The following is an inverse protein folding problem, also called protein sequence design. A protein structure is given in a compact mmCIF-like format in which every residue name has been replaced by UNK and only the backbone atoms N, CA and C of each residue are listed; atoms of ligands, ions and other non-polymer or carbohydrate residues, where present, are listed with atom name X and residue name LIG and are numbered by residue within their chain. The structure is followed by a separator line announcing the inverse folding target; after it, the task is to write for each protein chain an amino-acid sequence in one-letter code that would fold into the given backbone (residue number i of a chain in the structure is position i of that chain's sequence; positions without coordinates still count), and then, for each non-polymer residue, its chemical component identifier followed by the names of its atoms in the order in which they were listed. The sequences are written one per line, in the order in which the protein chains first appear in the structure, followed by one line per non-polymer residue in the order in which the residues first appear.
data_IF_723285619903
#
_entry.id   IF_723285619903
#
_cell.length_a   1.000
_cell.length_b   1.000
_cell.length_c   1.000
_cell.angle_alpha   90.00
_cell.angle_beta   90.00
_cell.angle_gamma   90.00
#
_symmetry.space_group_name_H-M   'P 1'
#
loop_
_entity.id
_entity.type
_entity.pdbx_description
1 polymer ?
#
# COMPACT_ATOMS: atom_id res chain seq x y z
N UNK A 1 0.92 0.27 -19.56
CA UNK A 1 0.83 1.77 -19.26
C UNK A 1 1.88 2.69 -20.55
N UNK A 2 3.01 2.87 -20.65
CA UNK A 2 3.76 2.99 -21.89
C UNK A 2 2.94 3.08 -22.99
N UNK A 3 3.00 1.87 -23.75
CA UNK A 3 1.90 1.24 -24.83
C UNK A 3 0.67 2.64 -25.16
N UNK A 4 -0.01 2.46 -24.07
CA UNK A 4 -1.43 3.33 -24.22
C UNK A 4 -1.11 4.80 -24.14
N UNK A 5 -0.30 5.54 -23.46
CA UNK A 5 -0.08 6.71 -22.86
C UNK A 5 1.14 7.48 -23.30
N UNK A 6 2.54 6.47 -23.91
CA UNK A 6 3.50 7.22 -23.93
C UNK A 6 4.26 7.61 -22.89
N UNK A 7 4.09 7.45 -22.07
CA UNK A 7 4.71 7.96 -20.03
C UNK A 7 5.41 6.79 -19.54
N UNK A 8 6.17 6.98 -19.29
CA UNK A 8 6.88 6.19 -18.64
C UNK A 8 5.93 5.80 -17.07
N UNK A 9 6.56 4.80 -16.18
CA UNK A 9 5.59 4.79 -15.37
C UNK A 9 5.77 5.59 -13.89
N UNK A 10 7.15 6.38 -13.91
CA UNK A 10 7.38 6.98 -13.64
C UNK A 10 7.18 8.56 -13.30
N UNK A 11 6.34 8.77 -14.49
CA UNK A 11 6.13 10.03 -14.95
C UNK A 11 4.83 10.25 -15.21
N UNK A 12 3.69 8.91 -15.22
CA UNK A 12 2.22 8.39 -15.17
C UNK A 12 2.22 8.68 -13.80
N UNK A 13 3.01 7.71 -13.07
CA UNK A 13 2.29 8.51 -11.60
C UNK A 13 3.07 9.50 -10.69
N UNK A 14 3.93 10.19 -11.52
CA UNK A 14 4.21 11.73 -11.03
C UNK A 14 2.75 12.47 -11.00
N UNK A 15 2.12 12.33 -12.41
CA UNK A 15 1.47 13.30 -12.94
C UNK A 15 -0.05 12.77 -12.26
N UNK A 16 -0.26 11.71 -11.77
CA UNK A 16 -1.54 11.70 -11.58
C UNK A 16 -1.71 10.55 -10.48
N UNK A 17 -0.81 10.28 -9.86
CA UNK A 17 -0.69 9.94 -8.06
C UNK A 17 0.07 10.51 -7.19
N UNK A 18 1.30 11.11 -7.33
CA UNK A 18 2.24 10.91 -6.12
C UNK A 18 1.97 13.03 -6.32
N UNK A 19 1.79 13.68 -7.74
CA UNK A 19 1.69 15.08 -7.32
C UNK A 19 0.80 15.61 -6.48
N UNK A 20 -0.60 14.50 -7.65
CA UNK A 20 -1.59 15.35 -6.40
C UNK A 20 -1.49 14.82 -4.85
N UNK A 21 -1.14 13.82 -4.33
CA UNK A 21 -0.50 13.11 -3.06
C UNK A 21 0.29 13.98 -2.40
N UNK A 22 0.88 15.08 -3.01
CA UNK A 22 1.81 16.00 -2.49
C UNK A 22 2.99 15.28 -2.00
N UNK A 23 3.06 13.99 -3.18
CA UNK A 23 4.89 13.01 -2.18
C UNK A 23 5.71 13.34 -3.84
N UNK A 24 6.67 14.65 -3.42
CA UNK A 24 7.52 15.01 -4.39
C UNK A 24 9.13 13.83 -4.57
N UNK A 25 9.44 13.75 -3.49
CA UNK A 25 10.88 12.64 -3.55
C UNK A 25 9.97 11.69 -3.66
N UNK A 26 10.71 11.12 -4.88
CA UNK A 26 10.63 9.94 -5.63
C UNK A 26 12.05 9.30 -5.81
N UNK A 27 12.35 8.18 -5.70
CA UNK A 27 13.37 7.42 -6.20
C UNK A 27 12.81 6.19 -7.09
N UNK A 28 13.23 5.73 -8.07
CA UNK A 28 12.77 4.59 -8.35
C UNK A 28 13.99 3.95 -9.75
N UNK A 29 14.25 2.45 -9.15
CA UNK A 29 15.02 1.84 -10.39
C UNK A 29 14.67 1.54 -11.51
N UNK A 30 15.16 1.56 -12.47
CA UNK A 30 14.90 1.15 -13.42
C UNK A 30 16.11 0.41 -14.10
N UNK A 31 15.85 -0.54 -14.89
CA UNK A 31 17.23 -1.28 -15.69
C UNK A 31 17.67 -0.80 -16.48
N UNK A 32 18.69 -1.52 -17.48
CA UNK A 32 19.85 -0.93 -18.37
C UNK A 32 19.20 -0.50 -19.54
N UNK A 33 17.66 -0.70 -19.95
CA UNK A 33 17.27 -0.01 -20.82
C UNK A 33 16.61 1.09 -20.26
N UNK A 34 16.78 1.91 -19.58
CA UNK A 34 16.01 3.05 -18.41
C UNK A 34 14.32 2.61 -18.53
N UNK A 35 13.73 1.16 -18.29
CA UNK A 35 12.40 1.24 -17.95
C UNK A 35 12.50 0.86 -16.36
N UNK A 36 11.66 1.80 -15.97
CA UNK A 36 11.29 1.52 -14.23
C UNK A 36 10.55 0.43 -14.03
N UNK A 37 11.12 -0.32 -12.92
CA UNK A 37 10.31 -1.86 -12.10
C UNK A 37 8.81 -1.70 -12.08
N UNK A 38 8.01 -1.81 -12.66
CA UNK A 38 6.23 -2.17 -11.99
C UNK A 38 6.58 -2.40 -10.50
N UNK A 39 6.71 -3.78 -10.08
CA UNK A 39 6.65 -4.52 -9.07
C UNK A 39 7.77 -4.39 -7.62
N UNK A 40 8.95 -3.60 -7.60
CA UNK A 40 9.76 -3.13 -7.00
C UNK A 40 10.35 -2.21 -7.45
N UNK A 41 11.61 -1.21 -6.22
CA UNK A 41 12.73 -0.68 -6.59
C UNK A 41 12.24 0.78 -6.16
N UNK A 42 10.77 1.30 -5.62
CA UNK A 42 9.96 2.18 -5.13
C UNK A 42 10.60 2.65 -3.88
N UNK A 43 11.58 3.80 -3.77
CA UNK A 43 12.02 4.20 -2.29
C UNK A 43 10.92 5.55 -2.51
N UNK A 44 10.04 5.60 -1.24
CA UNK A 44 9.09 6.91 -0.54
C UNK A 44 9.87 6.93 1.06
N UNK A 45 9.84 8.17 1.70
CA UNK A 45 10.14 8.48 2.73
C UNK A 45 8.19 7.50 3.36
N UNK A 46 8.50 7.17 4.67
CA UNK A 46 7.24 6.62 5.19
C UNK A 46 5.90 7.06 4.94
N UNK A 47 5.86 8.59 5.38
CA UNK A 47 5.36 10.06 5.48
C UNK A 47 4.66 9.75 3.97
N UNK A 48 5.51 9.38 2.88
CA UNK A 48 4.70 9.43 1.93
C UNK A 48 4.00 8.00 1.33
N UNK A 49 4.50 7.00 1.22
CA UNK A 49 3.88 5.74 2.12
C UNK A 49 2.37 6.11 2.68
N UNK A 50 2.16 6.68 3.46
CA UNK A 50 0.92 6.85 4.83
C UNK A 50 -0.01 7.60 3.47
N UNK A 51 0.51 8.53 2.78
CA UNK A 51 -0.82 9.21 2.27
C UNK A 51 -1.17 8.53 0.26
N UNK A 52 -0.62 7.28 0.27
CA UNK A 52 -1.32 6.40 -0.64
C UNK A 52 -2.09 5.46 0.58
N UNK A 53 -1.34 4.90 1.34
CA UNK A 53 -2.79 4.15 2.57
C UNK A 53 -3.92 5.45 2.82
N UNK A 54 -3.81 6.69 3.01
CA UNK A 54 -4.81 7.50 3.19
C UNK A 54 -5.75 7.56 2.36
N UNK A 55 -5.13 7.97 0.78
CA UNK A 55 -6.36 7.56 -0.94
C UNK A 55 -7.19 6.44 -0.32
N UNK A 56 -6.46 4.98 0.25
CA UNK A 56 -7.25 4.24 0.56
C UNK A 56 -8.24 4.48 1.69
N UNK A 57 -7.57 4.73 2.94
CA UNK A 57 -9.22 5.18 3.99
C UNK A 57 -9.52 6.05 3.19
N UNK A 58 -9.60 7.10 2.59
CA UNK A 58 -10.93 7.79 2.22
C UNK A 58 -11.13 7.96 1.06
N UNK A 59 -11.27 6.16 0.89
CA UNK A 59 -12.14 5.90 -0.61
C UNK A 59 -11.25 6.05 -1.73
N UNK A 60 -10.61 6.93 -2.08
CA UNK A 60 -10.01 7.33 -3.56
C UNK A 60 -10.54 8.95 -3.76
N UNK A 61 -10.80 9.39 -2.22
CA UNK A 61 -11.04 10.89 -2.23
C UNK A 61 -9.58 11.76 -1.72
N UNK A 62 -9.02 12.54 -2.71
CA UNK A 62 -7.89 13.42 -1.60
C UNK A 62 -8.42 14.75 -1.49
N UNK A 63 -8.90 14.92 -0.45
CA UNK A 63 -9.51 16.67 0.06
C UNK A 63 -10.28 17.32 -1.29
N UNK A 64 -11.42 16.26 -1.62
CA UNK A 64 -12.48 16.96 -2.46
C UNK A 64 -12.05 16.51 -3.88
N UNK A 65 -11.07 15.48 -4.15
CA UNK A 65 -10.73 15.33 -6.20
C UNK A 65 -10.98 14.04 -5.45
N UNK A 66 -11.88 13.15 -5.97
CA UNK A 66 -11.37 11.54 -6.46
C UNK A 66 -10.15 11.33 -7.54
N UNK A 67 -9.43 10.88 -7.11
CA UNK A 67 -8.44 10.11 -7.50
C UNK A 67 -8.54 8.56 -8.01
N UNK A 68 -9.23 7.67 -7.39
CA UNK A 68 -9.68 6.46 -7.80
C UNK A 68 -11.30 6.62 -7.10
N UNK A 69 -12.06 5.93 -8.19
CA UNK A 69 -13.36 5.74 -7.65
C UNK A 69 -13.29 4.83 -6.13
N UNK A 70 -14.35 5.13 -5.58
CA UNK A 70 -14.61 4.57 -4.42
C UNK A 70 -14.88 2.44 -4.57
N UNK A 71 -15.55 2.27 -5.88
CA UNK A 71 -15.97 1.37 -6.28
C UNK A 71 -14.32 0.31 -6.69
N UNK A 72 -13.57 0.94 -7.16
CA UNK A 72 -12.01 0.33 -7.51
C UNK A 72 -12.01 0.17 -6.13
N UNK A 73 -11.58 1.28 -5.29
CA UNK A 73 -10.91 1.21 -3.71
C UNK A 73 -11.57 -0.46 -3.54
N UNK A 74 -13.33 -0.13 -3.53
CA UNK A 74 -13.43 -1.61 -2.84
C UNK A 74 -13.08 -2.89 -3.26
N UNK A 75 -12.83 -2.83 -5.05
CA UNK A 75 -12.56 -4.31 -5.42
C UNK A 75 -10.96 -4.44 -5.73
N UNK A 76 -10.05 -3.39 -5.72
CA UNK A 76 -8.96 -3.76 -5.02
C UNK A 76 -8.37 -4.43 -3.82
N UNK A 77 -9.63 -3.90 -2.79
CA UNK A 77 -8.58 -4.47 -1.56
C UNK A 77 -10.57 -5.32 -1.28
N UNK A 78 -10.81 -6.14 -2.24
CA UNK A 78 -11.51 -7.39 -2.05
C UNK A 78 -10.92 -8.70 -2.75
N UNK A 79 -11.08 -9.81 -2.00
CA UNK A 79 -10.09 -10.77 -2.36
C UNK A 79 -11.00 -11.94 -3.56
N UNK A 80 -10.00 -11.84 -4.16
CA UNK A 80 -9.43 -12.32 -5.76
C UNK A 80 -8.97 -13.61 -6.03
N UNK A 81 -7.89 -14.25 -5.13
CA UNK A 81 -7.22 -15.47 -4.42
C UNK A 81 -7.14 -15.45 -3.06
N UNK A 82 -6.47 -16.48 -2.88
CA UNK A 82 -5.75 -16.91 -1.34
C UNK A 82 -3.98 -16.37 -1.24
N UNK A 83 -4.36 -16.02 -2.25
CA UNK A 83 -1.90 -15.72 -1.89
C UNK A 83 -1.57 -16.26 -2.06
N UNK A 84 -0.37 -15.84 -1.40
CA UNK A 84 0.87 -17.13 -1.63
C UNK A 84 1.90 -16.52 -0.69
N UNK A 85 3.08 -17.16 -0.47
CA UNK A 85 4.39 -17.21 0.68
C UNK A 85 4.78 -15.81 -0.35
N UNK A 86 5.36 -14.90 1.08
CA UNK A 86 5.71 -15.23 2.38
C UNK A 86 4.45 -15.02 3.40
N UNK A 87 3.23 -14.04 2.88
CA UNK A 87 2.59 -13.77 3.76
C UNK A 87 1.04 -14.83 3.93
N UNK A 88 1.02 -15.53 3.17
CA UNK A 88 -0.41 -15.93 3.76
C UNK A 88 -1.58 -15.64 3.83
N UNK A 89 -1.80 -15.05 2.99
CA UNK A 89 -3.25 -13.93 3.63
C UNK A 89 -3.91 -14.17 2.23
N UNK A 90 -4.93 -13.83 2.35
CA UNK A 90 -5.59 -13.39 0.82
C UNK A 90 -5.35 -12.36 0.00
N UNK A 91 -5.64 -12.10 -1.37
CA UNK A 91 -4.91 -11.28 -1.93
C UNK A 91 -6.26 -10.56 -3.02
N UNK A 92 -5.93 -9.12 -2.94
CA UNK A 92 -7.10 -8.09 -4.30
C UNK A 92 -5.92 -7.50 -5.48
N UNK A 93 -6.27 -6.52 -5.70
CA UNK A 93 -5.48 -5.86 -6.89
C UNK A 93 -4.61 -5.43 -6.18
N UNK A 94 -3.08 -6.07 -5.77
CA UNK A 94 -1.98 -5.42 -5.61
C UNK A 94 -2.16 -5.01 -3.58
N UNK A 95 -3.25 -5.95 -2.66
CA UNK A 95 -3.36 -5.69 -1.47
C UNK A 95 -3.71 -7.18 -1.01
N UNK A 96 -2.83 -7.52 0.29
CA UNK A 96 -3.12 -8.47 1.10
C UNK A 96 -4.31 -7.95 1.85
N UNK A 97 -5.66 -8.98 1.88
CA UNK A 97 -6.64 -8.75 2.69
C UNK A 97 -6.54 -9.83 3.80
N UNK A 98 -7.69 -9.24 4.88
CA UNK A 98 -6.79 -10.30 5.93
C UNK A 98 -8.14 -9.89 7.43
N UNK A 99 -8.36 -10.44 8.24
CA UNK A 99 -8.80 -9.84 9.42
C UNK A 99 -8.50 -10.50 10.34
N UNK A 100 -8.72 -10.20 11.70
CA UNK A 100 -8.32 -10.13 13.22
C UNK A 100 -8.83 -9.68 13.98
N UNK A 101 -9.46 -10.44 15.19
CA UNK A 101 -10.20 -9.96 16.38
C UNK A 101 -11.69 -9.64 15.88
N UNK A 102 -12.69 -9.76 14.24
CA UNK A 102 -13.43 -8.59 13.91
C UNK A 102 -13.24 -7.32 13.26
N UNK A 103 -12.02 -7.39 13.08
CA UNK A 103 -11.68 -6.03 12.07
C UNK A 103 -10.79 -6.72 10.93
N UNK A 104 -11.45 -6.08 10.07
CA UNK A 104 -11.08 -6.29 8.10
C UNK A 104 -9.88 -5.12 8.18
N UNK A 105 -8.90 -5.55 7.82
CA UNK A 105 -7.62 -4.74 6.93
C UNK A 105 -7.44 -5.23 5.69
N UNK A 106 -6.47 -3.97 4.74
CA UNK A 106 -6.06 -4.44 4.30
C UNK A 106 -4.38 -3.85 4.04
N UNK A 107 -3.65 -4.77 3.43
CA UNK A 107 -2.05 -4.15 3.47
C UNK A 107 -0.92 -4.45 2.00
N UNK A 108 0.03 -3.73 1.49
CA UNK A 108 0.95 -3.59 1.14
C UNK A 108 1.83 -4.39 2.05
N UNK A 109 2.97 -5.28 1.84
CA UNK A 109 4.15 -5.95 1.99
C UNK A 109 4.98 -5.63 1.08
N UNK A 110 6.12 -5.67 1.44
CA UNK A 110 7.30 -5.80 0.70
C UNK A 110 8.81 -6.35 1.33
N UNK A 111 9.33 -7.02 0.58
CA UNK A 111 10.98 -7.79 0.75
C UNK A 111 11.30 -6.82 1.69
N UNK A 112 11.87 -6.94 3.25
CA UNK A 112 12.86 -6.44 4.29
C UNK A 112 11.86 -6.07 5.11
N UNK A 113 10.58 -5.67 5.43
CA UNK A 113 9.62 -5.22 6.34
C UNK A 113 9.24 -4.22 5.84
N UNK A 114 8.96 -4.12 4.88
CA UNK A 114 7.75 -2.93 4.61
C UNK A 114 6.45 -3.45 4.52
N UNK A 115 5.62 -2.40 5.50
CA UNK A 115 4.05 -2.89 5.10
C UNK A 115 3.47 -1.53 5.59
N UNK A 116 2.31 -1.30 4.73
CA UNK A 116 1.25 -0.21 4.86
C UNK A 116 0.12 -1.12 5.18
N UNK A 117 -0.70 -0.73 6.00
CA UNK A 117 -1.72 -1.62 6.84
C UNK A 117 -2.90 -0.13 7.29
N UNK A 118 -4.23 -0.89 6.55
CA UNK A 118 -5.41 -0.01 6.22
C UNK A 118 -6.42 -0.73 7.04
N UNK A 119 -6.92 0.12 8.03
CA UNK A 119 -8.20 -0.75 8.93
C UNK A 119 -9.27 0.51 8.93
N UNK A 120 -9.93 0.23 7.90
CA UNK A 120 -10.98 1.14 8.00
C UNK A 120 -12.20 1.34 8.77
N UNK A 121 -12.62 0.29 10.06
CA UNK A 121 -13.35 0.50 10.69
C UNK A 121 -12.81 1.66 12.07
N UNK A 122 -11.82 1.74 11.69
CA UNK A 122 -10.98 2.32 13.57
C UNK A 122 -10.32 3.16 12.46
N UNK A 123 -10.81 4.18 11.82
CA UNK A 123 -9.90 5.37 11.15
C UNK A 123 -8.56 5.02 11.10
N UNK A 124 -8.01 4.11 11.08
CA UNK A 124 -6.90 3.54 11.61
C UNK A 124 -5.06 2.76 9.95
N UNK A 125 -4.19 4.13 9.86
CA UNK A 125 -3.02 3.52 9.20
C UNK A 125 -1.55 3.46 9.87
N UNK A 126 -0.99 2.34 9.32
CA UNK A 126 0.20 2.27 10.03
C UNK A 126 0.87 1.48 8.92
N UNK A 127 2.09 2.68 8.83
CA UNK A 127 3.55 2.57 7.64
C UNK A 127 4.59 1.87 8.86
N UNK A 128 5.47 0.52 8.35
CA UNK A 128 6.42 0.35 9.07
C UNK A 128 7.26 0.07 7.51
N UNK A 129 8.65 0.62 7.62
CA UNK A 129 9.80 0.78 7.01
C UNK A 129 10.92 -0.40 8.06
N UNK A 130 11.56 -0.78 7.37
CA UNK A 130 12.64 -1.93 7.84
C UNK A 130 13.61 -2.17 6.73
N UNK A 131 14.62 -2.67 7.26
CA UNK A 131 16.13 -2.58 6.19
C UNK A 131 16.97 -4.26 6.43
N UNK A 132 15.57 -5.27 6.44
CA UNK A 132 16.21 -6.43 6.45
C UNK A 132 16.18 -6.87 5.04
N UNK A 133 17.53 -7.84 4.67
CA UNK A 133 17.68 -8.61 3.51
C UNK A 133 16.81 -10.16 3.33
N UNK A 134 15.99 -10.49 4.32
CA UNK A 134 15.15 -11.27 4.23
C UNK A 134 13.98 -10.94 4.28
N UNK A 135 12.95 -11.84 3.97
CA UNK A 135 11.31 -11.88 4.60
C UNK A 135 11.31 -11.29 5.70
N UNK A 136 10.51 -10.33 6.15
CA UNK A 136 10.62 -10.13 7.72
C UNK A 136 9.40 -9.34 8.03
N UNK A 137 8.40 -10.96 8.38
CA UNK A 137 7.16 -10.81 8.83
C UNK A 137 6.75 -10.31 10.49
N UNK A 138 7.63 -10.27 10.95
CA UNK A 138 7.56 -9.61 12.27
C UNK A 138 7.30 -8.96 12.34
N UNK A 139 7.21 -7.66 11.23
CA UNK A 139 6.41 -6.48 11.52
C UNK A 139 5.09 -6.28 11.01
N UNK A 140 4.78 -7.88 10.79
CA UNK A 140 3.11 -8.18 10.27
C UNK A 140 2.66 -8.26 11.91
N UNK A 141 3.53 -9.45 12.64
CA UNK A 141 3.37 -9.98 14.07
C UNK A 141 3.15 -8.69 15.20
N UNK A 142 4.11 -7.78 14.21
CA UNK A 142 3.62 -6.59 15.60
C UNK A 142 2.88 -5.95 15.66
N UNK A 143 2.22 -5.36 14.15
CA UNK A 143 0.69 -5.17 13.80
C UNK A 143 -0.36 -5.81 14.55
N UNK A 144 -0.29 -7.01 14.09
CA UNK A 144 -1.22 -7.46 14.67
C UNK A 144 -1.51 -8.17 15.61
N UNK A 145 -0.56 -8.37 16.98
CA UNK A 145 -0.16 -8.84 18.18
C UNK A 145 -0.02 -7.71 19.08
N UNK A 146 0.47 -6.28 18.59
CA UNK A 146 0.67 -5.19 19.60
C UNK A 146 -0.53 -4.06 19.05
N UNK A 147 -0.66 -3.43 17.84
CA UNK A 147 -0.56 -2.25 17.42
C UNK A 147 -2.47 -2.30 17.09
N UNK A 148 -2.63 -3.10 15.98
CA UNK A 148 -4.46 -3.49 16.25
C UNK A 148 -5.04 -3.87 17.40
N UNK A 149 -4.32 -4.96 18.33
CA UNK A 149 -5.35 -5.09 19.67
C UNK A 149 -5.44 -3.58 20.60
N UNK A 150 -4.56 -2.81 20.53
CA UNK A 150 -4.19 -1.48 21.23
C UNK A 150 -5.43 -0.62 21.05
N UNK A 151 -5.40 -0.49 19.26
CA UNK A 151 -6.38 0.88 19.07
C UNK A 151 -7.50 0.13 18.71
N UNK A 152 -8.18 -1.11 18.62
CA UNK A 152 -9.49 -1.98 18.49
C UNK A 152 -9.87 -1.70 20.58
N UNK A 153 -8.84 -1.52 21.22
CA UNK A 153 -9.37 -1.96 22.73
C UNK A 153 -9.93 -0.38 23.07
N UNK A 154 -10.03 0.62 21.90
CA UNK A 154 -10.25 2.19 22.52
C UNK A 154 -11.67 2.58 22.25
N UNK A 155 -12.22 2.02 20.95
CA UNK A 155 -13.77 1.58 21.07
C UNK A 155 -14.86 1.32 21.97
#
# INVERSE_FOLDING_TARGET
MYKLTGLNVLDYAKTHLFHPLGISKVKWSFDKQGHYHGGFGLDLAPESITRIGQLYLDKGNHKGTVLLPESYIREATSIHSTGGFPERDNYGYHWWVSSMNGFNFHYAAGLGGQYLFVVPTLDLLVTITSNSRQPHIENKALFTGSILPYYASKL
#
